data_IF_836855251727
#
_entry.id   IF_836855251727
#
_cell.length_a   1.000
_cell.length_b   1.000
_cell.length_c   1.000
_cell.angle_alpha   90.00
_cell.angle_beta   90.00
_cell.angle_gamma   90.00
#
_symmetry.space_group_name_H-M   'P 1'
#
loop_
_entity.id
_entity.type
_entity.pdbx_description
1 polymer ?
#
# COMPACT_ATOMS: atom_id res chain seq x y z
N UNK A 1 -21.16 -11.21 13.48
CA UNK A 1 -19.68 -11.71 14.02
C UNK A 1 -18.38 -11.37 13.19
N UNK A 2 -17.50 -10.95 14.00
CA UNK A 2 -16.72 -9.90 12.92
C UNK A 2 -15.50 -10.61 12.57
N UNK A 3 -15.58 -10.58 11.18
CA UNK A 3 -14.45 -11.33 10.59
C UNK A 3 -13.70 -9.81 9.96
N UNK A 4 -13.41 -8.98 10.75
CA UNK A 4 -12.52 -8.08 10.70
C UNK A 4 -11.00 -8.07 10.67
N UNK A 5 -10.59 -8.97 11.36
CA UNK A 5 -9.33 -9.42 11.71
C UNK A 5 -8.39 -9.84 10.50
N UNK A 6 -8.94 -10.97 9.61
CA UNK A 6 -8.45 -11.32 8.52
C UNK A 6 -8.26 -9.63 7.29
N UNK A 7 -9.13 -8.76 7.02
CA UNK A 7 -9.13 -7.72 6.71
C UNK A 7 -8.00 -6.43 6.58
N UNK A 8 -7.92 -6.68 8.09
CA UNK A 8 -6.49 -5.92 8.40
C UNK A 8 -5.20 -6.33 8.01
N UNK A 9 -5.47 -7.96 8.54
CA UNK A 9 -3.92 -8.44 8.51
C UNK A 9 -3.66 -9.03 6.86
N UNK A 10 -4.64 -8.90 5.86
CA UNK A 10 -4.60 -9.03 4.76
C UNK A 10 -3.88 -7.90 4.05
N UNK A 11 -4.45 -6.28 4.71
CA UNK A 11 -3.74 -5.24 4.13
C UNK A 11 -2.19 -5.06 4.49
N UNK A 12 -1.97 -5.58 5.29
CA UNK A 12 -0.73 -5.15 5.78
C UNK A 12 0.24 -6.07 5.37
N UNK A 13 -0.37 -7.51 4.87
CA UNK A 13 0.29 -8.49 4.26
C UNK A 13 0.67 -7.93 3.02
N UNK A 14 -0.03 -7.55 2.19
CA UNK A 14 -0.27 -7.24 0.86
C UNK A 14 1.09 -6.02 0.78
N UNK A 15 1.04 -5.04 2.01
CA UNK A 15 1.71 -3.72 1.73
C UNK A 15 2.77 -4.61 2.47
N UNK A 16 3.64 -5.26 3.14
CA UNK A 16 4.73 -6.05 3.22
C UNK A 16 5.52 -6.59 1.99
N UNK A 17 4.88 -7.36 1.26
CA UNK A 17 4.86 -8.08 0.12
C UNK A 17 5.04 -6.89 -1.20
N UNK A 18 4.51 -5.84 -1.19
CA UNK A 18 4.78 -4.82 -1.74
C UNK A 18 6.24 -4.29 -1.73
N UNK A 19 6.57 -3.68 -0.73
CA UNK A 19 7.97 -3.35 -0.15
C UNK A 19 9.02 -4.11 -0.42
N UNK A 20 8.41 -5.64 -0.63
CA UNK A 20 9.45 -6.72 -0.15
C UNK A 20 9.96 -7.00 -2.04
N UNK A 21 8.45 -6.63 -2.32
CA UNK A 21 8.65 -6.57 -4.35
C UNK A 21 9.75 -5.46 -4.80
N UNK A 22 9.35 -4.01 -4.40
CA UNK A 22 10.33 -3.25 -4.58
C UNK A 22 11.68 -3.07 -4.32
N UNK A 23 11.76 -3.79 -3.25
CA UNK A 23 13.07 -3.91 -2.81
C UNK A 23 14.26 -5.08 -3.43
N UNK A 24 13.51 -5.93 -4.35
CA UNK A 24 14.22 -7.01 -5.18
C UNK A 24 14.01 -5.99 -6.40
N UNK A 25 13.95 -4.87 -6.88
CA UNK A 25 14.08 -4.14 -7.91
C UNK A 25 15.83 -3.55 -7.74
N UNK A 26 16.54 -3.65 -8.27
CA UNK A 26 17.87 -3.00 -8.63
C UNK A 26 17.61 -1.95 -8.43
N UNK A 27 18.42 -1.28 -7.51
CA UNK A 27 18.90 -0.15 -6.58
C UNK A 27 18.70 1.08 -7.76
N UNK A 28 19.35 1.44 -8.51
CA UNK A 28 19.07 2.31 -9.84
C UNK A 28 17.60 2.64 -10.57
N UNK A 29 16.80 1.82 -10.24
CA UNK A 29 14.85 1.65 -10.80
C UNK A 29 14.41 2.58 -10.04
N UNK A 30 14.72 2.59 -8.57
CA UNK A 30 14.30 3.40 -7.43
C UNK A 30 14.53 4.75 -7.35
N UNK A 31 15.54 4.93 -8.28
CA UNK A 31 16.59 6.48 -8.00
C UNK A 31 15.03 7.28 -8.37
N UNK A 32 15.41 8.64 -7.38
CA UNK A 32 14.44 9.72 -7.40
C UNK A 32 12.80 9.39 -6.50
N UNK A 33 12.48 8.36 -6.13
CA UNK A 33 11.73 7.53 -5.51
C UNK A 33 12.40 7.33 -4.16
N UNK A 34 13.17 7.17 -3.45
CA UNK A 34 13.86 6.65 -2.14
C UNK A 34 13.40 7.10 -1.07
N UNK A 35 13.04 8.77 -1.48
CA UNK A 35 12.01 9.47 0.25
C UNK A 35 10.69 8.40 0.07
N UNK A 36 10.20 8.41 -0.88
CA UNK A 36 8.50 8.17 -0.80
C UNK A 36 8.62 6.72 -0.39
N UNK A 37 9.30 5.86 -0.99
CA UNK A 37 9.47 4.25 -1.02
C UNK A 37 10.28 4.11 0.43
N UNK A 38 11.16 4.50 1.41
CA UNK A 38 11.53 5.04 2.87
C UNK A 38 10.20 5.38 3.88
N UNK A 39 9.47 6.41 3.17
CA UNK A 39 8.15 6.07 3.88
C UNK A 39 7.34 5.17 4.26
N UNK A 40 7.01 4.90 2.92
CA UNK A 40 6.18 3.58 2.69
C UNK A 40 6.39 2.34 3.47
N UNK A 41 7.65 2.20 3.51
CA UNK A 41 8.66 0.94 4.03
C UNK A 41 8.70 1.49 5.91
N UNK A 42 8.68 2.71 6.36
CA UNK A 42 8.41 2.96 7.93
C UNK A 42 6.66 2.84 8.25
N UNK A 43 6.05 3.04 7.41
CA UNK A 43 4.32 2.98 8.17
C UNK A 43 4.32 1.43 7.82
N UNK A 44 4.74 0.71 6.92
CA UNK A 44 4.50 -0.52 6.75
C UNK A 44 5.38 -1.41 7.77
N UNK A 45 6.15 -0.99 8.43
CA UNK A 45 7.15 -1.59 9.72
C UNK A 45 5.93 -1.19 11.17
N UNK A 46 5.76 -0.16 11.08
CA UNK A 46 4.92 0.15 12.12
C UNK A 46 3.43 -0.34 12.12
N UNK A 47 2.93 -0.97 11.16
CA UNK A 47 1.74 -1.17 10.52
C UNK A 47 0.69 -0.36 10.75
N UNK A 48 0.98 0.44 9.99
CA UNK A 48 0.30 2.57 10.03
C UNK A 48 -0.34 2.66 8.26
N UNK A 49 -0.89 1.59 8.21
CA UNK A 49 -0.94 1.07 6.66
C UNK A 49 -2.47 1.86 6.23
N UNK A 50 -3.32 2.34 7.17
CA UNK A 50 -4.84 2.55 6.75
C UNK A 50 -4.38 4.35 7.33
N UNK A 51 -3.93 5.13 7.00
CA UNK A 51 -3.71 6.30 7.37
C UNK A 51 -3.33 7.03 6.32
N UNK A 52 -3.66 8.41 5.93
CA UNK A 52 -3.44 8.88 4.67
C UNK A 52 -2.40 9.20 4.16
N UNK A 53 -1.12 9.07 5.32
CA UNK A 53 0.07 9.49 5.05
C UNK A 53 0.58 8.19 4.04
N UNK A 54 0.19 6.65 4.42
CA UNK A 54 0.65 5.83 3.44
C UNK A 54 -0.02 5.92 2.33
N UNK A 55 -1.57 6.14 1.82
CA UNK A 55 -2.18 6.27 0.43
C UNK A 55 -1.25 7.38 -0.05
N UNK A 56 -0.74 8.93 0.54
CA UNK A 56 -0.06 9.33 0.14
C UNK A 56 0.87 9.42 -1.00
N UNK A 57 2.23 8.57 0.55
CA UNK A 57 3.22 8.35 -0.24
C UNK A 57 3.31 6.82 -1.17
N UNK A 58 2.59 6.12 -0.87
CA UNK A 58 1.97 5.12 -1.56
C UNK A 58 1.88 5.31 -3.58
N UNK A 59 0.91 6.08 -3.69
CA UNK A 59 0.29 7.47 -4.73
C UNK A 59 1.78 7.64 -5.71
N UNK A 60 2.33 8.55 -4.77
CA UNK A 60 4.03 9.28 -5.45
C UNK A 60 4.56 8.09 -5.69
N UNK A 61 4.69 6.98 -4.41
CA UNK A 61 5.69 6.00 -5.21
C UNK A 61 5.04 5.70 -6.51
N UNK A 62 4.10 5.41 -6.69
CA UNK A 62 3.54 4.61 -7.85
C UNK A 62 3.53 5.68 -9.40
N UNK A 63 3.32 6.93 -9.04
CA UNK A 63 3.65 7.95 -10.31
C UNK A 63 5.27 8.03 -10.68
N UNK A 64 5.97 7.92 -9.85
CA UNK A 64 7.29 7.77 -9.96
C UNK A 64 7.42 6.55 -10.60
N UNK A 65 7.31 5.24 -10.14
CA UNK A 65 7.31 4.05 -10.88
C UNK A 65 6.66 4.14 -12.51
N UNK A 66 5.81 4.90 -12.63
CA UNK A 66 5.22 4.71 -14.01
C UNK A 66 6.06 5.28 -15.02
N UNK A 67 7.12 6.33 -14.77
CA UNK A 67 7.68 7.31 -14.85
C UNK A 67 9.00 6.30 -16.06
N UNK A 68 9.09 4.94 -15.31
CA UNK A 68 10.44 4.26 -15.25
C UNK A 68 10.33 3.51 -17.07
N UNK A 69 11.23 3.67 -17.76
CA UNK A 69 11.29 3.00 -18.79
C UNK A 69 11.61 1.42 -19.10
N UNK A 70 10.66 0.73 -18.33
CA UNK A 70 11.82 -1.03 -17.80
C UNK A 70 12.22 -1.83 -18.77
N UNK A 71 13.53 -1.93 -18.49
CA UNK A 71 14.45 -2.69 -19.11
C UNK A 71 13.64 -4.20 -18.67
N UNK A 72 14.03 -4.60 -20.10
CA UNK A 72 13.37 -6.24 -20.02
C UNK A 72 13.88 -7.77 -19.02
N UNK A 73 14.54 -7.07 -18.79
CA UNK A 73 15.03 -7.63 -17.17
C UNK A 73 14.51 -8.15 -15.81
N UNK A 74 13.70 -6.77 -15.90
CA UNK A 74 12.80 -6.65 -14.56
C UNK A 74 11.23 -5.82 -15.03
N UNK A 75 10.94 -5.95 -16.19
CA UNK A 75 10.02 -5.30 -16.49
C UNK A 75 8.71 -6.26 -15.96
N UNK A 76 8.82 -7.43 -15.62
CA UNK A 76 7.82 -8.12 -14.97
C UNK A 76 7.55 -7.91 -13.86
N UNK A 77 9.25 -7.71 -12.75
CA UNK A 77 9.09 -7.61 -12.07
C UNK A 77 8.63 -6.05 -11.09
N UNK A 78 8.83 -4.91 -11.59
CA UNK A 78 8.21 -3.92 -11.40
C UNK A 78 6.75 -3.54 -11.80
N UNK A 79 6.40 -4.36 -12.83
CA UNK A 79 5.03 -4.56 -12.59
C UNK A 79 3.81 -5.22 -12.06
N UNK A 80 4.78 -6.32 -11.30
CA UNK A 80 4.13 -6.97 -9.82
C UNK A 80 4.55 -5.90 -9.10
N UNK A 81 5.38 -5.20 -8.46
CA UNK A 81 5.76 -4.20 -7.57
C UNK A 81 4.41 -3.40 -7.62
N UNK A 82 4.60 -3.08 -8.90
CA UNK A 82 3.23 -1.37 -8.69
C UNK A 82 1.96 -2.24 -8.59
N UNK A 83 1.76 -3.45 -9.03
CA UNK A 83 0.31 -3.85 -9.04
C UNK A 83 -0.05 -4.36 -7.32
N UNK A 84 1.14 -5.17 -6.80
CA UNK A 84 0.45 -5.16 -5.06
C UNK A 84 0.60 -3.61 -4.74
N UNK A 85 1.40 -2.62 -4.87
CA UNK A 85 1.46 -1.67 -3.93
C UNK A 85 0.19 -1.05 -4.81
N UNK A 86 -0.40 -0.92 -5.47
CA UNK A 86 -1.57 -0.68 -5.82
C UNK A 86 -2.72 -1.57 -5.22
N UNK A 87 -2.92 -2.51 -4.86
CA UNK A 87 -3.53 -3.78 -4.06
C UNK A 87 -3.58 -3.18 -2.68
N UNK A 88 -2.25 -2.82 -2.34
CA UNK A 88 -2.09 -1.91 -0.89
C UNK A 88 -3.03 -1.20 -0.77
N UNK A 89 -2.82 -0.15 -1.44
CA UNK A 89 -3.37 0.95 -1.22
C UNK A 89 -5.14 1.18 -1.35
N UNK A 90 -5.51 0.23 -2.26
CA UNK A 90 -6.36 0.32 -2.10
C UNK A 90 -7.63 -0.49 -1.14
N UNK A 91 -6.76 -1.82 -0.82
CA UNK A 91 -6.95 -2.65 0.64
C UNK A 91 -6.92 -1.31 1.14
N UNK A 92 -6.23 -0.44 1.86
CA UNK A 92 -6.00 0.66 2.90
C UNK A 92 -7.34 1.46 3.13
N UNK A 93 -7.75 1.74 1.39
CA UNK A 93 -9.04 2.88 1.29
C UNK A 93 -10.54 1.94 1.73
N UNK A 94 -10.36 0.82 0.93
CA UNK A 94 -11.58 -0.08 1.28
C UNK A 94 -11.88 0.00 3.29
N UNK A 95 -10.97 -0.91 3.57
CA UNK A 95 -10.76 -0.79 4.89
C UNK A 95 -11.41 0.03 5.17
N UNK A 96 -10.38 1.34 5.35
CA UNK A 96 -10.77 2.37 6.35
C UNK A 96 -12.48 3.01 6.26
N UNK A 97 -13.12 3.16 4.35
CA UNK A 97 -14.40 3.25 4.50
C UNK A 97 -15.02 1.97 5.40
N UNK A 98 -14.90 1.04 4.98
CA UNK A 98 -15.57 0.00 5.93
C UNK A 98 -16.01 0.53 7.20
N UNK A 99 -14.92 0.56 8.14
CA UNK A 99 -14.75 1.12 9.85
C UNK A 99 -15.33 2.25 9.98
N UNK A 100 -15.45 3.17 8.86
CA UNK A 100 -15.94 4.64 8.70
C UNK A 100 -17.60 4.16 9.06
N UNK A 101 -18.02 3.49 7.68
CA UNK A 101 -19.02 2.65 7.92
C UNK A 101 -19.98 2.14 9.46
N UNK A 102 -18.92 1.82 9.40
CA UNK A 102 -19.76 0.87 11.10
C UNK A 102 -19.84 1.42 11.67
N UNK A 103 -19.22 2.69 12.26
CA UNK A 103 -18.91 3.55 13.19
C UNK A 103 -20.23 4.51 12.74
N UNK A 104 -20.74 4.86 12.23
CA UNK A 104 -22.00 5.33 11.62
C UNK A 104 -22.79 4.80 11.84
N UNK A 105 -23.27 3.65 11.47
CA UNK A 105 -24.31 2.24 11.45
C UNK A 105 -24.51 2.14 13.12
N UNK A 106 -23.53 2.08 13.93
CA UNK A 106 -23.66 1.94 15.50
C UNK A 106 -24.03 2.69 16.14
N UNK A 107 -23.70 4.07 15.69
CA UNK A 107 -24.11 5.52 16.34
C UNK A 107 -25.49 5.48 16.10
N UNK A 108 -26.07 5.27 14.86
CA UNK A 108 -27.30 5.30 14.46
C UNK A 108 -28.53 4.22 15.31
N UNK A 109 -28.15 3.30 15.76
CA UNK A 109 -28.54 2.02 16.49
C UNK A 109 -28.57 2.22 17.82
N UNK A 110 -27.67 3.03 18.61
CA UNK A 110 -27.74 3.66 20.16
C UNK A 110 -28.93 5.03 20.26
N UNK A 111 -28.89 5.63 19.33
CA UNK A 111 -29.79 6.71 19.38
C UNK A 111 -31.65 6.37 19.30
#
# INVERSE_FOLDING_TARGET
MFQQPSLIDDVKAIARVAIDALDALPADVLRGAEFDRDICERLVTKGDVFGEDFREAGAELLRHLARIEPEERFARELDSAMRRLRDAINGSYRTAVAFGAEHASSIQRAA
#
